data_IF_697448006626
#
_entry.id   IF_697448006626
#
_cell.length_a   1.000
_cell.length_b   1.000
_cell.length_c   1.000
_cell.angle_alpha   90.00
_cell.angle_beta   90.00
_cell.angle_gamma   90.00
#
_symmetry.space_group_name_H-M   'P 1'
#
loop_
_entity.id
_entity.type
_entity.pdbx_description
1 polymer ?
#
# COMPACT_ATOMS: atom_id res chain seq x y z
N UNK A 1 -29.56 34.21 37.35
CA UNK A 1 -29.46 33.12 37.70
C UNK A 1 -29.03 32.34 36.45
N UNK A 2 -28.01 31.73 36.57
CA UNK A 2 -27.22 30.73 35.49
C UNK A 2 -28.31 29.52 35.07
N UNK A 3 -28.96 29.21 34.02
CA UNK A 3 -29.93 28.05 33.84
C UNK A 3 -28.27 26.96 33.34
N UNK A 4 -28.80 25.88 34.88
CA UNK A 4 -27.83 24.48 34.54
C UNK A 4 -28.38 23.67 33.64
N UNK A 5 -28.31 24.16 32.33
CA UNK A 5 -28.64 22.65 31.42
C UNK A 5 -28.26 21.73 31.83
N UNK A 6 -29.61 20.80 31.49
CA UNK A 6 -29.22 19.31 31.72
C UNK A 6 -28.16 19.00 31.11
N UNK A 7 -27.74 17.90 31.70
CA UNK A 7 -26.51 17.18 30.87
C UNK A 7 -27.29 16.66 29.46
N UNK A 8 -28.25 16.15 29.63
CA UNK A 8 -28.70 15.79 27.90
C UNK A 8 -29.03 16.95 26.64
N UNK A 9 -28.82 18.00 27.06
CA UNK A 9 -28.79 19.52 26.70
C UNK A 9 -27.56 19.64 25.99
N UNK A 10 -26.35 19.80 27.00
CA UNK A 10 -24.82 19.85 26.99
C UNK A 10 -24.54 18.60 25.90
N UNK A 11 -25.22 17.81 25.88
CA UNK A 11 -24.44 16.46 25.12
C UNK A 11 -25.63 16.36 23.65
N UNK A 12 -26.61 16.86 23.92
CA UNK A 12 -26.92 17.88 21.98
C UNK A 12 -25.61 18.39 21.58
N UNK A 13 -25.84 19.31 22.61
CA UNK A 13 -25.04 20.50 21.97
C UNK A 13 -23.51 19.80 21.29
N UNK A 14 -22.83 19.31 22.48
CA UNK A 14 -21.66 18.23 21.63
C UNK A 14 -21.73 18.05 20.46
N UNK A 15 -22.72 16.78 20.47
CA UNK A 15 -23.23 15.57 19.22
C UNK A 15 -23.31 16.73 18.22
N UNK A 16 -24.19 18.10 18.14
CA UNK A 16 -24.49 18.61 16.95
C UNK A 16 -22.98 19.58 16.35
N UNK A 17 -22.21 19.96 17.20
CA UNK A 17 -21.13 20.34 17.20
C UNK A 17 -19.79 19.54 16.52
N UNK A 18 -19.95 18.16 17.06
CA UNK A 18 -19.14 17.38 16.36
C UNK A 18 -19.42 16.54 15.25
N UNK A 19 -20.49 16.72 14.71
CA UNK A 19 -21.35 16.13 13.46
C UNK A 19 -20.26 16.69 12.39
N UNK A 20 -19.88 17.54 12.13
CA UNK A 20 -18.81 18.64 11.57
C UNK A 20 -17.78 17.61 11.22
N UNK A 21 -17.33 17.08 10.21
CA UNK A 21 -16.08 16.48 9.55
C UNK A 21 -14.81 17.51 10.18
N UNK A 22 -15.04 18.45 9.49
CA UNK A 22 -13.83 19.65 9.43
C UNK A 22 -13.47 19.86 11.07
N UNK A 23 -14.38 20.33 11.57
CA UNK A 23 -13.95 20.91 13.09
C UNK A 23 -13.62 19.32 13.72
N UNK A 24 -14.04 18.11 13.64
CA UNK A 24 -13.47 17.28 14.24
C UNK A 24 -11.97 17.09 13.63
N UNK A 25 -11.39 17.46 12.68
CA UNK A 25 -10.65 17.23 11.67
C UNK A 25 -9.62 18.34 12.54
N UNK A 26 -9.90 19.24 12.60
CA UNK A 26 -9.32 20.61 13.26
C UNK A 26 -9.32 20.42 14.81
N UNK A 27 -10.16 20.11 15.82
CA UNK A 27 -9.34 19.30 17.25
C UNK A 27 -8.23 17.99 17.40
N UNK A 28 -8.13 17.29 16.39
CA UNK A 28 -7.27 16.41 16.24
C UNK A 28 -5.92 16.78 16.40
N UNK A 29 -6.06 18.32 15.18
CA UNK A 29 -4.84 18.85 14.88
C UNK A 29 -4.21 19.67 15.70
N UNK A 30 -5.27 20.14 17.02
CA UNK A 30 -4.59 20.92 17.91
C UNK A 30 -3.81 20.74 19.26
N UNK A 31 -2.74 20.95 19.68
CA UNK A 31 -1.61 21.10 20.37
C UNK A 31 -1.81 21.36 21.75
N UNK A 32 -2.53 22.48 21.80
CA UNK A 32 -2.96 23.34 23.11
C UNK A 32 -3.95 23.38 23.57
N UNK A 33 -4.32 23.46 24.77
CA UNK A 33 -5.36 23.54 25.87
C UNK A 33 -6.23 24.95 25.27
N UNK A 34 -5.73 25.88 25.12
CA UNK A 34 -6.14 27.30 24.18
C UNK A 34 -6.63 27.47 22.99
N UNK A 35 -5.91 26.60 22.46
CA UNK A 35 -6.25 26.09 20.53
C UNK A 35 -7.44 25.37 20.67
N UNK A 36 -7.82 24.56 21.61
CA UNK A 36 -8.87 23.59 21.58
C UNK A 36 -10.44 24.28 21.74
N UNK A 37 -10.09 25.33 22.89
CA UNK A 37 -11.11 26.31 23.53
C UNK A 37 -11.45 26.91 22.13
N UNK A 38 -10.51 27.77 21.83
CA UNK A 38 -10.69 28.38 20.60
C UNK A 38 -11.41 27.75 19.77
N UNK A 39 -11.64 26.92 19.26
CA UNK A 39 -12.07 25.89 18.21
C UNK A 39 -13.53 25.94 18.97
N UNK A 40 -13.70 25.52 19.81
CA UNK A 40 -15.40 25.11 20.51
C UNK A 40 -15.82 26.29 20.52
N UNK A 41 -15.59 27.56 21.30
CA UNK A 41 -15.94 28.90 20.87
C UNK A 41 -16.27 29.42 19.66
N UNK A 42 -15.60 29.43 18.53
CA UNK A 42 -15.67 29.15 16.98
C UNK A 42 -17.20 28.35 16.29
N UNK A 43 -16.53 27.32 16.66
CA UNK A 43 -17.58 26.35 15.77
C UNK A 43 -18.82 26.83 16.43
N UNK A 44 -19.29 26.79 17.41
CA UNK A 44 -20.46 27.66 18.34
C UNK A 44 -20.70 28.38 18.37
N UNK A 45 -20.07 29.62 17.42
CA UNK A 45 -20.96 30.96 16.71
C UNK A 45 -21.44 30.75 15.23
N UNK A 46 -20.65 29.67 14.86
CA UNK A 46 -20.91 28.97 13.46
C UNK A 46 -22.59 28.73 13.76
N UNK A 47 -22.81 28.18 14.01
CA UNK A 47 -23.68 27.05 14.48
C UNK A 47 -25.05 28.36 14.80
N UNK A 48 -24.62 29.16 15.60
CA UNK A 48 -25.45 29.97 16.35
C UNK A 48 -25.75 31.34 14.99
N UNK A 49 -24.86 31.51 14.76
CA UNK A 49 -25.49 32.26 13.14
C UNK A 49 -26.26 31.40 11.78
N UNK A 50 -25.83 30.08 11.79
CA UNK A 50 -26.76 29.37 10.77
C UNK A 50 -27.85 28.92 11.38
N UNK A 51 -28.04 28.92 12.77
CA UNK A 51 -30.06 28.72 13.53
C UNK A 51 -30.14 30.38 13.60
N UNK A 52 -29.97 30.89 13.40
CA UNK A 52 -30.69 32.27 13.97
C UNK A 52 -31.24 32.78 12.21
N UNK A 53 -31.15 32.39 11.04
CA UNK A 53 -31.79 32.51 9.88
C UNK A 53 -32.72 31.91 10.13
N UNK A 54 -34.17 32.41 9.95
CA UNK A 54 -35.77 32.39 9.76
C UNK A 54 -35.45 31.38 8.82
N UNK A 55 -36.23 30.01 8.67
CA UNK A 55 -36.33 29.24 7.23
C UNK A 55 -37.35 30.22 6.53
N UNK A 56 -37.14 30.93 5.17
CA UNK A 56 -38.03 31.22 4.52
C UNK A 56 -37.86 30.56 3.29
N UNK A 57 -37.32 28.73 3.51
CA UNK A 57 -37.68 28.12 2.42
C UNK A 57 -38.74 26.91 3.09
N UNK A 58 -40.35 27.02 3.43
CA UNK A 58 -40.87 25.81 2.74
C UNK A 58 -40.59 24.74 2.19
N UNK A 59 -39.91 23.55 2.81
CA UNK A 59 -38.99 22.79 1.53
C UNK A 59 -38.44 21.72 2.70
N UNK A 60 -39.29 20.71 3.28
CA UNK A 60 -38.55 19.44 3.54
C UNK A 60 -37.92 19.01 4.04
N UNK A 61 -37.72 19.43 5.73
CA UNK A 61 -37.47 18.55 6.90
C UNK A 61 -37.40 17.13 7.04
N UNK A 62 -37.75 16.41 5.79
CA UNK A 62 -36.97 14.80 6.83
C UNK A 62 -35.84 14.63 7.31
N UNK A 63 -36.53 13.86 8.38
CA UNK A 63 -35.79 13.14 9.09
C UNK A 63 -34.45 12.34 8.06
N UNK A 64 -33.50 12.31 8.63
CA UNK A 64 -32.22 11.09 7.79
C UNK A 64 -32.92 9.83 7.92
N UNK A 65 -34.10 9.44 7.20
CA UNK A 65 -34.11 8.53 6.53
C UNK A 65 -33.78 8.16 5.24
N UNK A 66 -33.18 7.61 4.67
CA UNK A 66 -32.61 7.00 3.27
C UNK A 66 -33.24 7.64 2.15
N UNK A 67 -32.43 8.81 1.63
CA UNK A 67 -33.12 9.26 0.11
C UNK A 67 -33.47 9.05 -0.39
N UNK A 68 -34.51 8.52 -1.22
CA UNK A 68 -35.24 8.08 -2.47
C UNK A 68 -34.51 7.86 -3.59
N UNK A 69 -33.97 6.87 -4.11
CA UNK A 69 -33.13 6.47 -4.70
C UNK A 69 -33.53 7.51 -6.12
N UNK A 70 -33.44 8.67 -6.18
CA UNK A 70 -33.44 9.13 -7.84
C UNK A 70 -32.96 8.40 -9.08
N UNK A 71 -33.55 7.65 -10.02
CA UNK A 71 -32.90 6.66 -10.75
C UNK A 71 -32.46 8.13 -12.15
N UNK A 72 -32.83 9.14 -12.21
CA UNK A 72 -32.00 9.76 -13.02
C UNK A 72 -30.86 10.50 -12.97
N UNK A 73 -30.28 10.40 -11.60
CA UNK A 73 -29.03 10.15 -11.23
C UNK A 73 -28.13 9.46 -11.96
N UNK A 74 -28.70 8.12 -12.14
CA UNK A 74 -28.28 6.87 -12.51
C UNK A 74 -27.46 7.15 -14.18
N UNK A 75 -28.34 8.01 -14.72
CA UNK A 75 -28.16 8.41 -16.23
C UNK A 75 -26.65 9.56 -16.89
N UNK A 76 -26.01 10.00 -15.50
CA UNK A 76 -25.15 10.71 -15.36
C UNK A 76 -23.82 9.99 -15.26
N UNK A 77 -23.79 8.83 -15.98
CA UNK A 77 -22.74 7.90 -16.00
C UNK A 77 -21.35 8.96 -16.94
N UNK A 78 -20.39 8.56 -16.23
CA UNK A 78 -19.62 9.86 -16.85
C UNK A 78 -19.13 11.13 -17.00
N UNK A 79 -20.00 11.56 -16.17
CA UNK A 79 -19.90 13.55 -15.91
C UNK A 79 -18.74 13.59 -15.67
N UNK A 80 -18.55 13.19 -14.31
CA UNK A 80 -17.23 13.71 -13.75
C UNK A 80 -15.92 13.08 -14.65
N UNK A 81 -15.98 12.53 -15.35
CA UNK A 81 -14.49 11.81 -16.12
C UNK A 81 -14.53 13.15 -17.53
N UNK A 82 -15.73 13.48 -17.79
CA UNK A 82 -15.91 14.90 -18.95
C UNK A 82 -15.21 15.65 -18.26
N UNK A 83 -16.09 16.09 -16.94
CA UNK A 83 -15.86 17.40 -16.34
C UNK A 83 -14.19 17.76 -15.59
N UNK A 84 -13.35 16.56 -15.44
CA UNK A 84 -12.34 16.55 -15.38
C UNK A 84 -11.17 16.72 -16.49
N UNK A 85 -11.64 15.53 -17.70
CA UNK A 85 -10.91 16.29 -18.94
C UNK A 85 -11.07 17.64 -19.61
N UNK A 86 -12.18 17.88 -19.71
CA UNK A 86 -12.80 19.46 -19.92
C UNK A 86 -11.81 20.45 -19.08
N UNK A 87 -11.73 20.29 -17.92
CA UNK A 87 -10.99 21.37 -17.39
C UNK A 87 -9.45 20.93 -17.62
N UNK A 88 -8.63 20.11 -17.73
CA UNK A 88 -7.56 19.34 -18.05
C UNK A 88 -6.52 19.87 -19.08
N UNK A 89 -7.67 19.46 -20.63
CA UNK A 89 -7.26 19.72 -21.91
C UNK A 89 -6.54 20.92 -22.23
N UNK A 90 -7.02 21.93 -21.95
CA UNK A 90 -6.56 23.30 -22.05
C UNK A 90 -5.51 23.95 -21.61
N UNK A 91 -4.82 23.27 -20.98
CA UNK A 91 -3.84 23.59 -19.34
C UNK A 91 -2.72 22.43 -20.29
N UNK A 92 -3.21 21.40 -20.71
CA UNK A 92 -2.14 19.96 -20.70
C UNK A 92 -1.00 20.49 -21.64
N UNK A 93 -0.73 21.46 -22.41
CA UNK A 93 0.99 21.73 -23.25
C UNK A 93 1.39 22.76 -22.36
N UNK A 94 0.83 23.21 -21.55
CA UNK A 94 1.89 23.79 -20.49
C UNK A 94 3.02 22.95 -19.29
N UNK A 95 2.08 22.03 -19.28
CA UNK A 95 2.67 20.61 -18.15
C UNK A 95 4.04 20.56 -18.99
N UNK A 96 4.13 20.17 -20.09
CA UNK A 96 5.55 20.46 -20.69
C UNK A 96 6.37 21.24 -20.85
N UNK A 97 6.05 22.53 -21.05
CA UNK A 97 6.67 23.75 -20.79
C UNK A 97 6.91 25.02 -20.08
N UNK A 98 6.35 24.71 -18.93
CA UNK A 98 6.08 25.24 -17.65
C UNK A 98 7.30 25.34 -16.59
N UNK A 99 7.99 24.44 -16.81
CA UNK A 99 8.96 23.82 -16.43
C UNK A 99 10.60 24.38 -16.93
N UNK A 100 10.72 24.67 -18.26
CA UNK A 100 11.92 24.79 -19.26
C UNK A 100 11.88 26.85 -19.52
N UNK A 101 10.77 26.78 -19.79
CA UNK A 101 10.21 28.29 -20.43
C UNK A 101 9.19 29.43 -19.16
N UNK A 102 9.16 29.11 -18.15
CA UNK A 102 8.59 29.86 -17.54
C UNK A 102 9.52 30.69 -16.71
N UNK A 103 8.68 31.95 -15.78
CA UNK A 103 9.48 32.54 -14.69
C UNK A 103 9.62 32.22 -13.61
N UNK A 104 9.37 30.94 -13.09
CA UNK A 104 9.85 30.22 -12.12
C UNK A 104 10.72 29.14 -12.42
N UNK A 105 11.91 29.30 -13.27
CA UNK A 105 13.18 28.25 -13.63
C UNK A 105 13.52 27.17 -12.56
N UNK A 106 12.65 25.91 -12.29
CA UNK A 106 13.15 25.32 -11.27
C UNK A 106 13.34 24.42 -12.25
N UNK A 107 14.90 24.17 -13.39
CA UNK A 107 15.69 23.16 -13.82
C UNK A 107 16.40 21.80 -12.66
N UNK A 108 16.90 22.76 -12.01
CA UNK A 108 17.56 21.83 -10.95
C UNK A 108 16.58 20.90 -10.17
N UNK A 109 15.50 21.17 -10.05
CA UNK A 109 14.51 20.38 -9.10
C UNK A 109 14.44 19.12 -9.90
N UNK A 110 13.64 19.72 -11.74
CA UNK A 110 13.06 18.97 -12.06
C UNK A 110 14.39 17.56 -12.71
N UNK A 111 15.62 17.82 -13.09
CA UNK A 111 17.09 17.28 -13.07
C UNK A 111 17.22 16.03 -11.59
N UNK A 112 16.93 16.74 -10.79
CA UNK A 112 17.01 16.43 -9.77
C UNK A 112 16.23 15.49 -9.29
N UNK A 113 14.53 15.60 -9.23
CA UNK A 113 13.91 14.51 -9.59
C UNK A 113 13.75 13.79 -10.71
N UNK A 114 14.15 14.07 -11.83
CA UNK A 114 14.36 12.57 -13.04
C UNK A 114 15.73 11.90 -13.03
N UNK A 115 16.31 12.12 -12.54
CA UNK A 115 17.51 11.52 -11.45
C UNK A 115 17.13 10.07 -11.00
N UNK A 116 16.45 10.96 -9.92
CA UNK A 116 15.64 10.76 -8.47
C UNK A 116 14.85 9.17 -8.78
N UNK A 117 14.16 9.60 -9.94
CA UNK A 117 12.68 8.73 -10.41
C UNK A 117 13.23 7.64 -11.25
N UNK A 118 14.66 7.45 -11.76
CA UNK A 118 14.98 6.86 -12.48
C UNK A 118 15.46 5.72 -11.77
N UNK A 119 16.87 6.21 -10.71
CA UNK A 119 17.39 5.00 -9.53
C UNK A 119 15.84 4.47 -9.09
N UNK A 120 14.58 5.23 -8.23
CA UNK A 120 13.64 4.86 -7.90
C UNK A 120 13.29 3.83 -8.57
N UNK A 121 12.89 3.45 -9.62
CA UNK A 121 12.17 2.95 -10.74
C UNK A 121 13.54 1.54 -11.10
N UNK A 122 14.36 1.66 -11.75
CA UNK A 122 15.47 1.09 -12.19
C UNK A 122 16.19 0.06 -10.99
N UNK A 123 16.04 -0.14 -9.73
CA UNK A 123 16.37 -0.41 -8.75
C UNK A 123 15.54 -1.39 -8.37
N UNK A 124 14.53 -1.33 -8.34
CA UNK A 124 13.23 -2.07 -8.10
C UNK A 124 13.73 -3.16 -9.31
N UNK A 125 13.37 -2.77 -10.67
CA UNK A 125 13.78 -3.69 -11.47
C UNK A 125 14.67 -4.41 -11.71
N UNK A 126 16.13 -3.76 -11.70
CA UNK A 126 17.11 -4.68 -11.43
C UNK A 126 17.13 -5.65 -10.68
N UNK A 127 17.20 -5.41 -9.04
CA UNK A 127 16.72 -6.05 -7.87
C UNK A 127 16.23 -7.25 -8.42
N UNK A 128 14.96 -6.75 -8.87
CA UNK A 128 13.76 -8.23 -9.15
C UNK A 128 14.16 -9.35 -10.58
N UNK A 129 14.66 -8.33 -11.92
CA UNK A 129 15.75 -8.91 -12.83
C UNK A 129 17.03 -9.62 -12.32
N UNK A 130 17.87 -9.26 -11.69
CA UNK A 130 18.86 -9.83 -11.83
C UNK A 130 18.84 -10.68 -10.37
N UNK A 131 18.33 -10.78 -9.09
CA UNK A 131 18.38 -11.35 -8.04
C UNK A 131 17.57 -12.54 -8.63
N UNK A 132 16.79 -12.92 -9.49
CA UNK A 132 16.23 -13.69 -9.85
C UNK A 132 16.15 -14.46 -10.87
N UNK A 133 17.25 -13.76 -12.02
CA UNK A 133 17.52 -14.39 -12.68
C UNK A 133 18.97 -15.19 -12.59
N UNK A 134 20.00 -14.61 -11.48
CA UNK A 134 20.73 -15.27 -11.34
C UNK A 134 21.07 -16.10 -9.80
N UNK A 135 19.75 -16.22 -9.48
CA UNK A 135 19.55 -16.70 -7.77
C UNK A 135 18.32 -18.17 -8.23
N UNK A 136 18.21 -18.15 -8.98
CA UNK A 136 17.17 -19.17 -9.38
C UNK A 136 16.88 -19.54 -10.94
N UNK A 137 17.49 -19.58 -11.62
CA UNK A 137 17.82 -20.25 -12.60
C UNK A 137 16.16 -20.15 -13.39
N UNK A 138 15.39 -19.25 -13.15
CA UNK A 138 13.84 -18.81 -13.22
C UNK A 138 12.69 -19.21 -12.17
N UNK A 139 13.35 -19.57 -11.16
CA UNK A 139 12.38 -20.32 -10.19
C UNK A 139 11.89 -19.63 -9.00
N UNK A 140 11.82 -18.69 -8.82
CA UNK A 140 11.34 -17.82 -7.43
C UNK A 140 10.25 -18.09 -6.82
N UNK A 141 10.11 -18.69 -5.58
CA UNK A 141 8.98 -18.47 -4.73
C UNK A 141 8.29 -20.02 -5.09
N UNK A 142 7.83 -20.92 -3.97
CA UNK A 142 6.71 -22.06 -4.00
C UNK A 142 5.92 -21.66 -4.92
N UNK A 143 5.26 -20.61 -4.81
CA UNK A 143 4.46 -20.41 -6.07
C UNK A 143 4.36 -20.37 -7.34
N UNK A 144 5.88 -19.42 -7.76
CA UNK A 144 6.19 -19.73 -8.93
C UNK A 144 7.48 -20.27 -9.81
N UNK A 145 7.50 -21.31 -8.85
CA UNK A 145 8.29 -22.26 -9.41
C UNK A 145 7.71 -23.79 -9.99
N UNK A 146 6.27 -23.26 -9.19
CA UNK A 146 5.48 -24.75 -9.86
C UNK A 146 4.41 -23.79 -10.93
N UNK A 147 5.07 -23.13 -11.75
CA UNK A 147 4.40 -22.83 -13.20
C UNK A 147 5.10 -23.48 -14.09
N UNK A 148 3.66 -23.35 -15.07
CA UNK A 148 3.61 -24.82 -16.47
C UNK A 148 4.52 -24.06 -17.40
N UNK A 149 4.11 -22.71 -17.38
CA UNK A 149 4.78 -21.98 -18.77
C UNK A 149 5.68 -20.83 -18.38
N UNK A 150 6.29 -20.84 -17.66
CA UNK A 150 7.98 -20.25 -17.36
C UNK A 150 7.28 -18.52 -17.56
N UNK A 151 8.45 -18.16 -16.94
CA UNK A 151 8.79 -16.15 -16.17
C UNK A 151 8.92 -15.42 -17.62
N UNK A 152 8.61 -14.36 -17.81
CA UNK A 152 9.19 -13.83 -19.15
C UNK A 152 9.86 -12.76 -18.69
N UNK A 153 10.50 -12.46 -17.76
CA UNK A 153 11.01 -10.61 -17.08
C UNK A 153 11.00 -9.69 -17.78
N UNK A 154 12.10 -10.45 -19.16
CA UNK A 154 12.50 -8.97 -20.18
C UNK A 154 11.62 -8.29 -20.74
N UNK A 155 10.42 -9.37 -20.95
CA UNK A 155 9.39 -8.81 -21.85
C UNK A 155 8.60 -7.93 -21.10
N UNK A 156 8.56 -8.77 -19.93
CA UNK A 156 7.35 -7.48 -18.64
C UNK A 156 7.94 -6.18 -18.28
N UNK A 157 9.65 -6.44 -18.09
CA UNK A 157 10.07 -4.83 -18.10
C UNK A 157 9.57 -3.72 -19.55
N UNK A 158 10.03 -4.79 -20.46
CA UNK A 158 10.03 -3.58 -21.67
C UNK A 158 8.50 -3.18 -21.55
N UNK A 159 7.32 -4.26 -21.17
CA UNK A 159 6.08 -3.53 -21.41
C UNK A 159 5.63 -2.92 -20.40
N UNK A 160 6.28 -3.03 -18.94
CA UNK A 160 5.92 -1.79 -17.83
C UNK A 160 6.84 -0.36 -18.18
N UNK A 161 7.85 -0.20 -18.80
CA UNK A 161 8.81 0.98 -19.22
C UNK A 161 7.94 1.48 -20.68
N UNK A 162 7.01 0.63 -21.16
CA UNK A 162 6.29 1.42 -22.72
C UNK A 162 4.63 2.20 -21.78
N UNK A 163 4.22 1.27 -21.06
CA UNK A 163 3.29 1.77 -20.36
C UNK A 163 3.23 2.66 -19.66
N UNK A 164 4.77 2.91 -18.18
CA UNK A 164 4.51 3.91 -17.81
C UNK A 164 5.27 5.39 -18.97
N UNK A 165 5.63 4.86 -20.03
CA UNK A 165 6.02 5.90 -20.78
C UNK A 165 4.52 6.59 -21.61
N UNK A 166 3.31 5.75 -21.84
CA UNK A 166 2.48 6.21 -21.98
C UNK A 166 1.53 7.07 -20.98
N UNK A 167 1.82 6.34 -19.96
CA UNK A 167 0.80 6.88 -18.67
C UNK A 167 1.56 8.63 -18.88
N UNK A 168 2.79 8.51 -18.99
CA UNK A 168 3.70 9.75 -18.09
C UNK A 168 3.32 10.84 -19.60
N UNK A 169 2.81 10.45 -20.67
CA UNK A 169 2.11 11.12 -22.04
C UNK A 169 1.01 11.93 -21.25
N UNK A 170 0.52 11.04 -20.82
CA UNK A 170 -1.08 11.62 -20.56
C UNK A 170 -1.19 12.24 -19.42
N UNK A 171 -0.26 12.04 -18.71
CA UNK A 171 0.41 12.53 -16.87
C UNK A 171 -0.79 11.81 -16.28
N UNK A 172 -0.62 10.87 -15.80
CA UNK A 172 -1.22 9.88 -15.51
C UNK A 172 -0.49 9.26 -13.94
N UNK A 173 -0.91 8.70 -13.33
CA UNK A 173 0.49 7.77 -12.26
C UNK A 173 0.95 6.66 -13.17
N UNK A 174 1.97 6.66 -12.80
CA UNK A 174 3.03 5.56 -12.81
C UNK A 174 2.44 4.60 -12.21
N UNK A 175 2.49 3.36 -12.83
CA UNK A 175 1.82 1.66 -12.45
C UNK A 175 2.98 0.98 -11.99
N UNK A 176 3.12 0.11 -11.38
CA UNK A 176 4.67 -0.18 -10.63
C UNK A 176 3.81 -2.24 -10.19
N UNK A 177 4.72 -3.33 -10.32
CA UNK A 177 3.83 -4.45 -10.09
C UNK A 177 3.69 -4.44 -8.62
N UNK A 178 2.29 -4.91 -8.27
CA UNK A 178 1.82 -4.76 -6.88
C UNK A 178 2.50 -6.21 -5.51
N UNK A 179 3.16 -5.81 -5.01
CA UNK A 179 3.75 -6.77 -3.86
C UNK A 179 2.91 -7.60 -3.38
N UNK A 180 1.82 -7.19 -2.95
CA UNK A 180 1.18 -8.26 -1.84
C UNK A 180 -0.26 -9.07 -2.68
N UNK A 181 0.05 -7.83 -3.57
CA UNK A 181 -1.14 -8.39 -4.80
C UNK A 181 -1.08 -9.78 -5.64
N UNK A 182 0.00 -9.14 -6.41
CA UNK A 182 0.44 -9.92 -7.37
C UNK A 182 0.78 -11.50 -6.73
N UNK A 183 1.36 -11.96 -5.55
CA UNK A 183 1.41 -13.38 -4.78
C UNK A 183 0.11 -13.76 -4.29
N UNK A 184 -0.89 -12.93 -3.21
CA UNK A 184 -2.04 -13.32 -3.05
C UNK A 184 -3.27 -13.90 -4.05
N UNK A 185 -2.87 -13.04 -5.33
CA UNK A 185 -3.73 -13.58 -6.68
C UNK A 185 -3.67 -15.03 -7.20
N UNK A 186 -2.07 -14.91 -7.34
CA UNK A 186 -1.42 -16.43 -7.58
C UNK A 186 -1.84 -17.41 -6.72
N UNK A 187 -1.69 -16.68 -5.30
CA UNK A 187 -2.36 -18.25 -4.20
C UNK A 187 -3.70 -18.41 -4.26
N UNK A 188 -4.60 -17.66 -4.64
CA UNK A 188 -6.05 -17.70 -4.48
C UNK A 188 -6.21 -18.84 -5.95
N UNK A 189 -4.91 -18.94 -6.57
CA UNK A 189 -5.04 -19.82 -8.03
C UNK A 189 -3.95 -21.28 -7.71
N UNK A 190 -3.74 -21.41 -6.61
CA UNK A 190 -3.35 -22.64 -6.15
C UNK A 190 -3.80 -23.43 -5.75
N UNK A 191 -3.68 -24.96 -6.21
CA UNK A 191 -4.21 -26.07 -5.67
C UNK A 191 -3.20 -26.25 -4.78
N UNK A 192 -3.44 -26.40 -3.01
CA UNK A 192 -2.50 -26.95 -1.85
C UNK A 192 -2.92 -28.10 -1.34
N UNK A 193 -2.50 -29.13 -1.55
CA UNK A 193 -2.14 -30.25 -0.51
C UNK A 193 -1.89 -29.85 0.79
N UNK A 194 -2.28 -31.22 2.02
CA UNK A 194 -1.50 -31.06 3.06
C UNK A 194 -0.85 -32.51 3.01
N UNK A 195 0.65 -32.93 3.05
CA UNK A 195 1.24 -33.70 3.15
C UNK A 195 1.87 -33.63 4.80
N UNK A 196 1.95 -34.84 5.41
CA UNK A 196 1.79 -34.95 6.66
C UNK A 196 3.10 -35.99 7.00
N UNK A 197 4.49 -35.24 7.03
CA UNK A 197 5.60 -35.55 7.47
C UNK A 197 6.16 -35.51 8.48
N UNK A 198 6.34 -36.42 8.85
CA UNK A 198 6.89 -36.85 10.87
C UNK A 198 6.06 -36.00 12.11
N UNK A 199 4.47 -36.30 11.80
CA UNK A 199 3.46 -36.28 12.43
C UNK A 199 3.15 -34.35 12.19
N UNK A 200 3.49 -33.73 11.78
CA UNK A 200 3.60 -32.39 11.09
C UNK A 200 2.73 -32.21 10.23
N UNK A 201 1.80 -31.47 9.52
CA UNK A 201 0.91 -31.12 8.68
C UNK A 201 1.66 -29.89 7.83
N UNK A 202 1.92 -29.97 6.73
CA UNK A 202 2.50 -29.61 5.89
C UNK A 202 1.95 -28.74 4.29
N UNK A 203 1.64 -27.50 4.19
CA UNK A 203 1.00 -27.48 3.04
C UNK A 203 1.59 -27.67 2.52
N UNK A 204 1.91 -27.87 0.69
CA UNK A 204 2.34 -27.89 -0.57
C UNK A 204 1.74 -27.34 -1.43
N UNK A 205 2.26 -26.70 -1.85
CA UNK A 205 1.40 -25.97 -3.13
C UNK A 205 1.38 -26.90 -4.56
N UNK A 206 0.70 -28.09 -4.70
CA UNK A 206 0.92 -28.57 -6.13
C UNK A 206 1.10 -27.95 -7.64
N UNK A 207 0.08 -27.22 -7.67
CA UNK A 207 0.47 -26.50 -9.00
C UNK A 207 -0.44 -25.63 -8.76
N UNK A 208 -0.60 -24.53 -9.70
CA UNK A 208 -0.95 -23.42 -9.61
C UNK A 208 -1.26 -22.95 -11.33
N UNK A 209 -3.02 -22.70 -11.54
CA UNK A 209 -3.88 -22.55 -12.81
C UNK A 209 -3.12 -20.96 -12.93
N UNK A 210 -2.34 -20.89 -14.11
CA UNK A 210 -2.25 -19.62 -15.02
C UNK A 210 -3.43 -19.55 -15.69
N UNK A 211 -3.94 -18.51 -15.62
CA UNK A 211 -4.59 -17.78 -15.78
C UNK A 211 -4.82 -15.94 -16.45
N UNK A 212 -5.40 -15.49 -17.29
CA UNK A 212 -5.06 -13.93 -18.13
C UNK A 212 -6.46 -13.40 -17.61
N UNK A 213 -7.58 -14.07 -17.78
CA UNK A 213 -8.87 -13.76 -17.01
C UNK A 213 -9.33 -13.39 -16.53
N UNK A 214 -8.77 -13.83 -15.24
CA UNK A 214 -9.28 -13.01 -13.89
C UNK A 214 -8.19 -11.89 -13.15
N UNK A 215 -6.76 -11.27 -14.03
CA UNK A 215 -6.85 -9.78 -14.27
C UNK A 215 -7.50 -8.93 -15.16
N UNK A 216 -7.80 -9.48 -16.40
CA UNK A 216 -8.93 -8.81 -17.54
C UNK A 216 -9.95 -8.43 -16.54
N UNK A 217 -11.05 -9.48 -16.10
CA UNK A 217 -12.19 -9.73 -15.43
C UNK A 217 -12.34 -8.45 -14.15
N UNK A 218 -10.79 -8.56 -13.25
CA UNK A 218 -11.04 -7.56 -12.32
C UNK A 218 -10.96 -6.51 -12.53
N UNK A 219 -9.58 -6.31 -13.57
CA UNK A 219 -9.69 -4.60 -14.10
C UNK A 219 -10.80 -4.01 -15.19
N UNK A 220 -11.66 -4.91 -15.18
CA UNK A 220 -12.57 -4.54 -16.07
C UNK A 220 -13.73 -4.54 -14.88
N UNK A 221 -13.93 -4.73 -13.83
CA UNK A 221 -14.60 -4.64 -13.39
C UNK A 221 -14.13 -3.20 -12.38
N UNK A 222 -12.71 -3.03 -12.20
CA UNK A 222 -12.58 -1.53 -11.27
C UNK A 222 -12.68 -0.80 -12.56
N UNK A 223 -12.65 -0.45 -13.67
CA UNK A 223 -13.27 0.41 -14.72
C UNK A 223 -14.78 0.40 -14.51
N UNK A 224 -15.59 -0.57 -14.58
CA UNK A 224 -17.42 -0.54 -14.01
C UNK A 224 -17.48 -0.11 -12.71
N UNK A 225 -16.99 -0.44 -11.97
CA UNK A 225 -16.53 0.43 -10.60
C UNK A 225 -17.18 1.83 -10.84
N UNK A 226 -16.11 2.93 -11.32
CA UNK A 226 -16.95 4.30 -11.88
C UNK A 226 -18.02 4.54 -12.06
N UNK A 227 -18.96 3.80 -12.68
CA UNK A 227 -20.20 4.32 -12.80
C UNK A 227 -20.96 3.83 -11.62
N UNK A 228 -20.71 3.16 -11.00
CA UNK A 228 -20.49 2.74 -9.72
C UNK A 228 -20.60 3.84 -8.89
N UNK A 229 -19.86 5.04 -9.17
CA UNK A 229 -19.44 6.42 -7.93
C UNK A 229 -20.12 6.80 -7.04
N UNK A 230 -21.01 7.10 -7.79
CA UNK A 230 -21.98 8.15 -7.31
C UNK A 230 -23.14 7.98 -6.36
N UNK A 231 -23.24 6.52 -6.00
CA UNK A 231 -24.23 6.32 -4.44
C UNK A 231 -23.79 4.92 -3.63
N UNK A 232 -23.41 4.09 -4.43
CA UNK A 232 -23.03 2.37 -3.33
C UNK A 232 -21.95 2.34 -2.81
N UNK A 233 -20.71 3.46 -3.75
CA UNK A 233 -19.26 3.20 -2.91
C UNK A 233 -19.44 3.67 -1.98
N UNK A 234 -19.82 4.98 -1.45
CA UNK A 234 -19.25 6.17 -0.31
C UNK A 234 -20.88 5.26 0.90
N UNK A 235 -21.18 4.47 0.63
CA UNK A 235 -21.82 3.29 2.34
C UNK A 235 -20.79 2.68 2.58
N UNK A 236 -19.73 2.54 1.58
CA UNK A 236 -18.70 1.54 2.23
C UNK A 236 -18.13 2.24 3.58
N UNK A 237 -18.05 1.72 5.16
CA UNK A 237 -17.55 2.64 6.20
C UNK A 237 -16.02 2.33 6.05
N UNK A 238 -15.38 3.89 5.95
CA UNK A 238 -13.69 3.39 6.14
C UNK A 238 -13.04 2.84 7.15
N UNK A 239 -13.54 2.23 8.20
CA UNK A 239 -13.06 1.64 8.90
C UNK A 239 -13.17 -0.39 8.70
N UNK A 240 -14.23 -0.46 7.58
CA UNK A 240 -13.94 -1.74 7.02
C UNK A 240 -12.89 -1.64 6.07
N UNK A 241 -13.13 -0.77 5.35
CA UNK A 241 -11.35 -0.50 4.48
C UNK A 241 -10.03 -0.90 5.44
N UNK A 242 -10.34 -0.31 6.86
CA UNK A 242 -9.38 -0.76 7.26
C UNK A 242 -8.77 -1.67 7.60
N UNK A 243 -9.90 -2.79 8.04
CA UNK A 243 -10.22 -4.15 8.32
C UNK A 243 -9.18 -4.63 7.28
N UNK A 244 -10.20 -4.55 6.10
CA UNK A 244 -9.23 -5.54 5.30
C UNK A 244 -8.11 -5.00 4.64
N UNK A 245 -7.47 -3.79 4.76
CA UNK A 245 -5.99 -3.58 4.74
C UNK A 245 -5.12 -4.16 5.77
N UNK A 246 -5.74 -4.30 6.84
CA UNK A 246 -5.14 -4.78 7.62
C UNK A 246 -4.93 -6.83 7.62
N UNK A 247 -6.40 -7.36 7.25
CA UNK A 247 -5.88 -8.60 6.89
C UNK A 247 -5.06 -9.23 6.17
N UNK A 248 -4.69 -7.88 4.26
CA UNK A 248 -3.80 -8.67 3.27
C UNK A 248 -2.68 -8.15 3.92
N UNK A 249 -1.75 -7.20 4.88
CA UNK A 249 -1.14 -6.98 5.52
C UNK A 249 -0.21 -8.23 6.14
N UNK A 250 -1.23 -8.67 7.12
CA UNK A 250 -1.42 -9.85 7.74
C UNK A 250 -1.08 -11.35 7.14
N UNK A 251 -1.90 -11.39 6.22
CA UNK A 251 -1.73 -12.44 5.29
C UNK A 251 -0.48 -12.37 4.05
N UNK A 252 -0.04 -11.33 4.19
CA UNK A 252 1.02 -11.00 3.58
C UNK A 252 2.81 -11.59 4.37
N UNK A 253 2.35 -11.77 5.44
CA UNK A 253 3.64 -12.25 6.22
C UNK A 253 3.83 -13.53 6.28
N UNK A 254 2.57 -14.81 6.11
CA UNK A 254 2.26 -15.74 5.54
C UNK A 254 3.11 -15.98 4.46
N UNK A 255 4.41 -17.24 4.41
CA UNK A 255 5.32 -17.44 3.37
C UNK A 255 6.37 -16.71 3.67
N UNK A 256 6.78 -15.78 4.56
CA UNK A 256 8.02 -14.49 4.65
C UNK A 256 9.01 -15.67 5.50
N UNK A 257 10.40 -16.15 4.73
CA UNK A 257 11.21 -16.76 5.54
C UNK A 257 11.60 -15.56 6.50
N UNK A 258 11.61 -14.87 6.12
CA UNK A 258 12.53 -14.19 7.51
C UNK A 258 11.45 -14.00 8.73
N UNK A 259 9.91 -14.28 8.69
CA UNK A 259 9.16 -13.79 9.38
C UNK A 259 9.35 -15.39 9.92
N UNK A 260 9.15 -15.98 9.82
CA UNK A 260 9.58 -18.02 9.98
C UNK A 260 10.23 -17.71 11.22
N UNK A 261 11.94 -17.36 10.53
CA UNK A 261 12.99 -17.22 11.51
C UNK A 261 13.18 -15.99 12.65
N UNK A 262 12.63 -15.18 12.23
CA UNK A 262 12.22 -14.04 13.87
C UNK A 262 11.21 -14.97 14.93
N UNK A 263 9.74 -15.67 14.02
CA UNK A 263 9.09 -16.67 15.17
C UNK A 263 10.28 -17.70 15.92
N UNK A 264 10.95 -18.15 15.39
CA UNK A 264 11.53 -19.08 15.87
C UNK A 264 12.78 -18.88 17.18
N UNK A 265 12.90 -17.28 17.43
CA UNK A 265 13.49 -16.68 18.51
C UNK A 265 12.72 -16.75 19.45
N UNK A 266 11.37 -16.90 19.29
CA UNK A 266 10.29 -17.05 20.24
C UNK A 266 9.80 -18.00 20.35
N UNK A 267 10.06 -19.15 19.99
CA UNK A 267 9.86 -20.87 20.09
C UNK A 267 10.80 -21.19 20.93
N UNK A 268 10.69 -21.89 21.75
CA UNK A 268 11.33 -23.26 22.49
C UNK A 268 12.08 -24.01 21.75
N UNK A 269 13.87 -24.54 21.99
CA UNK A 269 14.08 -24.98 20.92
C UNK A 269 14.08 -26.58 20.64
N UNK A 270 13.04 -26.84 21.13
CA UNK A 270 12.50 -28.90 21.83
C UNK A 270 11.45 -28.41 20.91
N UNK A 271 10.98 -27.32 20.31
CA UNK A 271 9.38 -27.31 19.56
C UNK A 271 9.85 -26.59 18.02
N UNK A 272 11.16 -26.37 17.64
CA UNK A 272 11.41 -26.48 16.61
C UNK A 272 10.99 -26.84 15.31
N UNK A 273 10.37 -26.72 14.39
CA UNK A 273 9.63 -27.24 13.36
C UNK A 273 11.20 -28.02 12.59
N UNK A 274 10.72 -29.24 11.66
CA UNK A 274 11.85 -29.89 11.23
C UNK A 274 12.15 -29.29 9.92
N UNK A 275 12.09 -28.29 9.85
CA UNK A 275 12.65 -27.32 7.99
C UNK A 275 13.68 -27.91 7.75
N UNK A 276 14.20 -27.56 6.13
CA UNK A 276 15.30 -27.94 5.73
C UNK A 276 16.29 -27.66 6.43
N UNK A 277 16.33 -26.27 6.58
CA UNK A 277 17.50 -25.41 6.64
C UNK A 277 17.83 -25.58 8.55
N UNK A 278 17.06 -25.98 9.55
CA UNK A 278 16.74 -26.09 10.63
C UNK A 278 17.81 -27.30 10.73
N UNK A 279 17.64 -28.36 9.96
CA UNK A 279 18.71 -29.53 9.52
C UNK A 279 20.16 -29.57 9.68
N UNK A 280 19.98 -28.64 8.45
CA UNK A 280 21.40 -28.36 8.06
C UNK A 280 22.85 -27.55 8.50
N UNK A 281 22.23 -26.45 9.22
CA UNK A 281 22.50 -25.16 10.16
C UNK A 281 22.51 -25.06 11.33
N UNK A 282 23.71 -24.77 12.26
CA UNK A 282 23.80 -24.40 13.59
C UNK A 282 22.88 -23.52 13.99
N UNK A 283 22.11 -23.73 14.47
CA UNK A 283 20.95 -22.56 15.56
C UNK A 283 21.52 -21.47 15.89
N UNK A 284 22.62 -21.22 15.97
CA UNK A 284 23.23 -20.02 16.61
C UNK A 284 23.63 -19.18 15.30
N UNK A 285 24.06 -19.87 14.19
CA UNK A 285 24.08 -19.08 12.98
C UNK A 285 22.84 -18.37 12.02
N UNK A 286 21.91 -19.43 12.32
CA UNK A 286 20.44 -19.28 11.84
C UNK A 286 20.03 -17.57 12.79
N UNK A 287 20.61 -17.19 14.21
CA UNK A 287 20.05 -16.68 14.94
C UNK A 287 20.89 -15.00 14.48
N UNK A 288 22.18 -15.28 14.14
CA UNK A 288 23.11 -14.02 13.42
C UNK A 288 22.40 -13.65 12.50
N UNK A 289 22.21 -14.69 11.45
CA UNK A 289 21.74 -14.86 10.30
C UNK A 289 20.48 -13.67 10.05
N UNK A 290 19.35 -13.77 11.36
CA UNK A 290 17.96 -13.18 11.33
C UNK A 290 17.80 -11.95 11.89
N UNK A 291 19.08 -12.33 13.14
CA UNK A 291 19.16 -10.48 13.97
C UNK A 291 19.69 -9.51 12.76
N UNK A 292 20.43 -9.76 11.89
CA UNK A 292 21.16 -9.03 10.84
C UNK A 292 20.00 -8.82 9.70
N UNK A 293 19.47 -9.27 9.56
CA UNK A 293 18.39 -8.92 8.11
C UNK A 293 16.80 -8.23 8.98
N UNK A 294 17.09 -8.56 10.80
CA UNK A 294 15.92 -7.75 10.81
C UNK A 294 17.06 -6.18 11.64
N UNK A 295 17.87 -5.91 11.79
CA UNK A 295 18.64 -4.91 11.78
C UNK A 295 18.42 -3.84 10.38
N UNK A 296 19.07 -4.98 9.55
CA UNK A 296 18.74 -4.22 8.23
C UNK A 296 17.02 -3.48 7.80
N UNK A 297 16.23 -4.23 8.32
CA UNK A 297 15.07 -4.08 8.29
C UNK A 297 14.34 -2.67 8.68
N UNK A 298 15.04 -2.95 10.13
CA UNK A 298 14.56 -1.49 11.04
C UNK A 298 15.45 -0.12 10.36
N UNK A 299 16.64 -0.61 10.06
CA UNK A 299 17.53 0.66 9.30
C UNK A 299 16.25 1.28 8.33
N UNK A 300 15.97 0.24 7.26
CA UNK A 300 15.33 0.73 5.86
C UNK A 300 13.57 1.35 6.41
N UNK A 301 12.95 0.74 7.66
CA UNK A 301 11.82 1.13 8.01
C UNK A 301 11.99 2.62 8.79
N UNK A 302 13.39 2.95 9.19
CA UNK A 302 13.56 4.32 10.19
C UNK A 302 13.47 5.40 9.07
N UNK A 303 14.23 4.99 7.70
CA UNK A 303 14.07 5.98 6.62
C UNK A 303 12.80 6.25 5.63
N UNK A 304 12.30 4.84 5.69
CA UNK A 304 11.17 4.75 4.61
C UNK A 304 9.79 5.18 5.79
N UNK A 305 9.76 5.18 6.65
CA UNK A 305 8.24 5.74 7.29
C UNK A 305 8.98 6.75 8.33
N UNK A 306 9.32 7.74 7.62
CA UNK A 306 10.04 9.23 8.16
C UNK A 306 9.30 10.20 7.46
N UNK A 307 8.84 11.26 8.44
CA UNK A 307 8.25 12.38 7.78
C UNK A 307 8.90 13.25 7.16
N UNK A 308 9.92 13.23 6.94
CA UNK A 308 10.82 14.02 5.70
C UNK A 308 10.97 13.49 4.53
N UNK A 309 10.23 14.16 4.04
CA UNK A 309 10.00 13.44 2.15
C UNK A 309 11.74 13.34 1.73
N UNK A 310 12.90 13.96 2.10
CA UNK A 310 14.42 13.68 1.82
C UNK A 310 14.47 12.86 1.89
N UNK A 311 13.79 12.02 3.18
CA UNK A 311 14.60 10.63 3.60
C UNK A 311 14.06 9.74 3.16
N UNK A 312 12.64 9.82 2.54
CA UNK A 312 11.96 8.85 1.63
C UNK A 312 12.74 8.70 0.12
N UNK A 313 13.60 9.31 -0.32
CA UNK A 313 14.35 9.57 -1.52
C UNK A 313 15.72 8.74 -1.36
N UNK A 314 15.56 8.34 0.10
CA UNK A 314 17.01 7.77 -0.03
C UNK A 314 16.92 6.04 0.57
N UNK A 315 15.11 5.96 0.13
CA UNK A 315 15.05 4.60 0.65
C UNK A 315 15.38 3.73 -0.35
N UNK A 316 15.74 3.86 -1.62
CA UNK A 316 16.06 3.04 -2.79
C UNK A 316 17.88 3.22 -2.85
N UNK A 317 18.47 3.90 -2.52
CA UNK A 317 20.19 4.12 -2.13
C UNK A 317 20.49 2.88 -1.32
N UNK A 318 19.61 3.36 0.06
CA UNK A 318 20.14 2.25 0.98
C UNK A 318 19.70 0.16 0.62
N UNK A 319 18.81 0.30 0.15
CA UNK A 319 18.47 -1.18 -0.57
C UNK A 319 19.75 -1.37 -1.62
N UNK A 320 20.19 -0.65 -2.11
CA UNK A 320 21.60 -0.97 -3.00
C UNK A 320 22.69 -1.32 -1.59
N UNK A 321 22.89 -0.24 -1.21
CA UNK A 321 23.68 -0.21 0.14
C UNK A 321 23.96 -1.95 0.78
N UNK A 322 22.57 -2.32 0.56
CA UNK A 322 22.69 -3.53 1.64
C UNK A 322 22.49 -4.76 0.24
N UNK A 323 22.80 -4.92 -1.18
CA UNK A 323 23.42 -5.51 -1.95
C UNK A 323 25.14 -5.85 -1.69
N UNK A 324 26.12 -5.41 -1.07
CA UNK A 324 27.45 -5.47 -1.08
C UNK A 324 27.59 -6.05 0.16
N UNK A 325 26.50 -5.36 1.51
CA UNK A 325 26.74 -6.09 2.38
C UNK A 325 26.36 -7.63 2.48
N UNK A 326 25.22 -8.32 1.54
CA UNK A 326 25.34 -9.28 1.38
C UNK A 326 26.01 -10.25 0.77
N UNK A 327 27.20 -10.03 -0.07
CA UNK A 327 28.28 -10.42 -1.00
C UNK A 327 29.21 -10.52 -0.35
N UNK A 328 29.27 -9.48 0.29
CA UNK A 328 31.21 -9.27 0.60
C UNK A 328 30.90 -9.64 2.33
N UNK A 329 30.10 -9.04 2.94
CA UNK A 329 30.03 -8.97 4.37
C UNK A 329 29.43 -10.20 4.99
N UNK A 330 28.17 -10.67 4.36
CA UNK A 330 27.97 -11.88 5.37
C UNK A 330 28.76 -13.66 4.70
N UNK A 331 29.46 -13.75 3.52
CA UNK A 331 30.21 -14.72 3.45
C UNK A 331 31.31 -15.11 4.37
N UNK A 332 32.04 -13.39 4.75
CA UNK A 332 33.05 -13.31 5.97
C UNK A 332 32.40 -13.79 6.83
N UNK A 333 31.03 -14.39 7.35
CA UNK A 333 30.41 -14.45 8.71
C UNK A 333 30.00 -15.25 9.28
N UNK A 334 29.44 -16.33 7.83
CA UNK A 334 28.41 -17.42 8.07
C UNK A 334 29.34 -18.12 6.59
N UNK A 335 29.91 -19.12 6.67
CA UNK A 335 30.14 -19.88 5.64
C UNK A 335 29.12 -20.55 4.31
N UNK A 336 29.61 -19.94 3.31
CA UNK A 336 28.50 -20.09 2.19
C UNK A 336 27.94 -20.96 2.22
N UNK A 337 28.25 -22.23 2.27
CA UNK A 337 27.43 -23.90 2.55
C UNK A 337 25.88 -22.78 3.64
N UNK A 338 26.37 -22.85 4.03
CA UNK A 338 25.18 -22.42 5.08
C UNK A 338 24.01 -21.17 4.72
N UNK A 339 24.82 -20.18 4.10
CA UNK A 339 23.79 -19.14 3.88
C UNK A 339 23.30 -19.61 2.05
N UNK A 340 23.29 -20.69 1.41
CA UNK A 340 22.88 -21.54 0.56
C UNK A 340 22.01 -22.34 1.38
N UNK A 341 22.35 -22.65 2.16
CA UNK A 341 21.41 -23.61 2.86
C UNK A 341 20.21 -23.04 3.45
N UNK A 342 20.16 -21.54 3.97
CA UNK A 342 19.21 -20.45 4.75
C UNK A 342 18.67 -19.99 3.15
N UNK A 343 19.12 -19.91 2.35
CA UNK A 343 18.29 -19.21 0.88
C UNK A 343 17.60 -20.30 0.15
N UNK A 344 18.10 -21.38 0.29
CA UNK A 344 17.44 -22.67 -0.54
C UNK A 344 15.91 -22.90 -0.38
N UNK A 345 14.97 -22.34 -1.22
CA UNK A 345 13.62 -23.38 -1.38
C UNK A 345 13.52 -24.39 -1.20
N UNK A 346 13.10 -25.57 -0.05
CA UNK A 346 13.24 -26.37 0.25
C UNK A 346 14.49 -27.64 -0.13
#
# INVERSE_FOLDING_TARGET
MKSTKTATEVGRTFATMFSDITFRQKLLETKTEEEFKEALVHQRHLLMVVNQRPSAVTGDHKAHGSKPLKLHEFCNVGKGIFDDIARRFPVYALDFTDGIIGTNKAIGKYITTMIFLYFACLLPTIAFGSLNDENTEGVIGEFYSRLVKGTAYHWDLLLVALINTGLSVFGLPWIHAAFPHSPMHVRALAYVEERVENGHIYETIVSVKETRLTTLVANSLVGLSLLLLPFPLQLIPKPVLYGLFLYIALTSIDGNQLFERVALLLKEQTAYPPTHYIRRVPQRKIHYFTGLQVVQLLILCSFGMSPLPYMKMIFPLIMIGMIPIRYNLLPSIIEAKYLDAMDAEH
#
